data_IF_550019431495
#
_entry.id   IF_550019431495
#
_cell.length_a   1.000
_cell.length_b   1.000
_cell.length_c   1.000
_cell.angle_alpha   90.00
_cell.angle_beta   90.00
_cell.angle_gamma   90.00
#
_symmetry.space_group_name_H-M   'P 1'
#
loop_
_entity.id
_entity.type
_entity.pdbx_description
1 polymer ?
#
# COMPACT_ATOMS: atom_id res chain seq x y z
N UNK A 1 -12.82 -11.53 8.59
CA UNK A 1 -12.49 -13.01 8.65
C UNK A 1 -12.02 -13.48 9.96
N UNK A 2 -11.66 -14.33 10.09
CA UNK A 2 -11.33 -15.08 11.47
C UNK A 2 -10.42 -16.21 11.36
N UNK A 3 -9.67 -16.55 12.05
CA UNK A 3 -8.57 -17.91 11.41
C UNK A 3 -8.57 -18.21 13.37
N UNK A 4 -8.75 -19.30 13.74
CA UNK A 4 -8.46 -20.32 14.19
C UNK A 4 -7.28 -21.05 14.79
N UNK A 5 -6.40 -20.75 15.66
CA UNK A 5 -5.17 -21.55 15.52
C UNK A 5 -5.10 -23.33 16.11
N UNK A 6 -4.84 -23.89 15.00
CA UNK A 6 -5.20 -25.23 16.01
C UNK A 6 -3.83 -25.90 16.48
N UNK A 7 -2.60 -25.40 15.78
CA UNK A 7 -1.55 -26.08 16.50
C UNK A 7 -0.75 -24.80 16.25
N UNK A 8 0.47 -23.91 17.38
CA UNK A 8 1.38 -23.39 17.00
C UNK A 8 2.25 -23.56 18.24
N UNK A 9 3.59 -23.34 17.77
CA UNK A 9 4.94 -23.55 18.57
C UNK A 9 4.87 -22.23 19.38
N UNK A 10 4.60 -21.23 19.76
CA UNK A 10 4.79 -19.96 19.81
C UNK A 10 5.26 -19.29 19.16
N UNK A 11 5.05 -19.37 17.84
CA UNK A 11 5.19 -18.35 16.88
C UNK A 11 5.09 -16.74 16.52
N UNK A 12 5.70 -15.95 16.06
CA UNK A 12 4.72 -14.71 16.12
C UNK A 12 4.38 -14.02 15.39
N UNK A 13 3.07 -13.44 15.73
CA UNK A 13 1.90 -13.08 15.03
C UNK A 13 1.79 -12.90 13.73
N UNK A 14 2.92 -11.73 13.32
CA UNK A 14 3.62 -11.28 12.26
C UNK A 14 4.04 -12.40 10.76
N UNK A 15 4.68 -13.16 11.60
CA UNK A 15 5.33 -14.62 10.50
C UNK A 15 4.09 -15.52 10.65
N UNK A 16 3.17 -16.42 12.02
CA UNK A 16 1.98 -16.87 11.17
C UNK A 16 1.22 -15.88 10.29
N UNK A 17 0.56 -15.03 10.59
CA UNK A 17 0.18 -14.56 9.41
C UNK A 17 0.51 -14.46 8.14
N UNK A 18 1.82 -14.28 7.69
CA UNK A 18 1.91 -14.14 6.85
C UNK A 18 2.05 -15.70 6.07
N UNK A 19 2.31 -16.98 6.98
CA UNK A 19 2.13 -18.03 6.53
C UNK A 19 0.76 -18.23 5.76
N UNK A 20 -0.45 -17.94 6.67
CA UNK A 20 -1.84 -18.11 6.45
C UNK A 20 -2.36 -17.30 5.56
N UNK A 21 -1.58 -16.05 4.81
CA UNK A 21 -2.52 -15.12 4.29
C UNK A 21 -1.49 -14.32 2.92
N UNK A 22 -1.12 -15.66 2.29
CA UNK A 22 0.06 -15.67 1.59
C UNK A 22 -0.09 -14.17 0.18
N UNK A 23 -1.32 -13.55 0.55
CA UNK A 23 -1.85 -12.15 -0.76
C UNK A 23 -1.71 -11.37 0.07
N UNK A 24 -1.25 -11.17 1.59
CA UNK A 24 -0.40 -10.06 2.02
C UNK A 24 1.10 -10.37 2.93
N UNK A 25 1.76 -9.15 2.31
CA UNK A 25 2.97 -8.64 2.45
C UNK A 25 3.15 -8.57 3.87
N UNK A 26 4.42 -8.76 4.56
CA UNK A 26 4.70 -8.53 6.34
C UNK A 26 4.33 -7.18 6.29
N UNK A 27 4.60 -5.82 5.71
CA UNK A 27 4.90 -5.10 5.63
C UNK A 27 2.96 -4.39 5.82
N UNK A 28 2.16 -5.13 5.11
CA UNK A 28 0.31 -4.87 5.29
C UNK A 28 0.14 -5.08 6.29
N UNK A 29 0.52 -6.72 6.59
CA UNK A 29 0.37 -7.36 7.91
C UNK A 29 0.19 -6.64 9.13
N UNK A 30 2.14 -5.80 9.39
CA UNK A 30 2.06 -4.98 10.40
C UNK A 30 1.25 -3.50 10.67
N UNK A 31 1.04 -2.64 9.08
CA UNK A 31 0.33 -2.19 9.21
C UNK A 31 -1.23 -1.96 9.71
N UNK A 32 -1.78 -2.78 9.50
CA UNK A 32 -3.19 -3.70 9.90
C UNK A 32 -2.84 -3.93 11.44
N UNK A 33 -2.33 -4.59 11.97
CA UNK A 33 -2.08 -4.57 13.47
C UNK A 33 -1.69 -3.36 14.00
N UNK A 34 -0.93 -2.72 13.82
CA UNK A 34 -0.74 -1.20 14.18
C UNK A 34 -2.21 0.05 14.11
N UNK A 35 -2.88 -0.45 12.91
CA UNK A 35 -4.21 0.17 12.95
C UNK A 35 -5.54 -0.84 13.58
N UNK A 36 -5.46 -1.91 14.18
CA UNK A 36 -6.42 -2.47 15.06
C UNK A 36 -7.13 -3.34 14.04
N UNK A 37 -6.83 -3.29 12.54
CA UNK A 37 -8.00 -4.20 12.03
C UNK A 37 -7.61 -5.72 12.09
N UNK A 38 -6.24 -6.03 12.70
CA UNK A 38 -5.79 -7.36 13.34
C UNK A 38 -6.14 -7.58 14.84
N UNK A 39 -7.09 -8.26 15.51
CA UNK A 39 -7.47 -8.66 16.56
C UNK A 39 -7.02 -9.76 17.08
N UNK A 40 -6.01 -10.61 18.62
CA UNK A 40 -5.77 -11.74 18.61
C UNK A 40 -7.16 -12.02 19.96
N UNK A 41 -8.08 -12.80 20.18
CA UNK A 41 -9.19 -12.86 21.41
C UNK A 41 -9.79 -11.36 21.30
N UNK A 42 -10.19 -11.27 20.66
CA UNK A 42 -10.88 -9.64 20.61
C UNK A 42 -9.96 -8.69 21.09
N UNK A 43 -8.76 -8.85 21.44
CA UNK A 43 -7.61 -7.51 21.53
C UNK A 43 -6.81 -7.31 21.14
N UNK A 44 -6.52 -5.75 20.76
CA UNK A 44 -5.29 -5.82 19.81
C UNK A 44 -3.76 -6.38 20.14
N UNK A 45 -3.22 -6.94 19.25
CA UNK A 45 -1.91 -7.26 19.32
C UNK A 45 -1.13 -6.72 18.55
N UNK A 46 0.45 -7.27 19.03
CA UNK A 46 1.58 -6.43 18.35
C UNK A 46 2.43 -7.40 17.03
N UNK A 47 2.97 -7.28 16.48
CA UNK A 47 3.74 -7.82 15.57
C UNK A 47 4.46 -9.06 16.17
N UNK A 48 5.14 -8.27 17.52
CA UNK A 48 5.63 -9.58 17.79
C UNK A 48 5.05 -10.79 19.54
N UNK A 49 3.72 -10.23 19.31
CA UNK A 49 2.41 -11.49 20.12
C UNK A 49 2.91 -12.86 19.56
N UNK A 50 2.93 -13.83 20.82
CA UNK A 50 3.24 -15.02 20.60
C UNK A 50 1.72 -15.85 20.01
N UNK A 51 1.97 -16.62 19.29
CA UNK A 51 0.36 -17.10 18.87
C UNK A 51 0.50 -18.53 19.51
N UNK A 52 -0.88 -18.77 20.30
CA UNK A 52 -0.70 -20.13 20.95
C UNK A 52 -1.94 -20.95 20.22
N UNK A 53 -2.08 -22.44 20.45
CA UNK A 53 -3.12 -23.26 19.66
C UNK A 53 -4.40 -22.80 21.05
N UNK A 54 -5.74 -22.72 20.02
CA UNK A 54 -6.64 -21.97 20.41
C UNK A 54 -7.22 -20.30 20.25
N UNK A 55 -5.89 -19.68 19.96
CA UNK A 55 -6.26 -18.34 19.88
C UNK A 55 -7.01 -18.20 18.78
N UNK A 56 -7.86 -16.93 18.64
CA UNK A 56 -8.40 -16.73 17.52
C UNK A 56 -8.50 -15.15 17.48
N UNK A 57 -8.12 -15.53 15.84
CA UNK A 57 -7.45 -14.15 14.99
C UNK A 57 -8.19 -13.74 14.24
N UNK A 58 -8.86 -12.54 14.67
CA UNK A 58 -10.12 -11.94 13.95
C UNK A 58 -8.97 -10.76 12.93
N UNK A 59 -9.15 -10.93 12.00
CA UNK A 59 -8.98 -9.87 10.59
C UNK A 59 -9.89 -8.98 9.65
N UNK A 60 -10.13 -7.43 9.98
CA UNK A 60 -10.81 -6.63 9.17
C UNK A 60 -10.02 -5.76 8.37
N UNK A 61 -10.04 -6.70 6.75
CA UNK A 61 -9.35 -5.65 5.81
C UNK A 61 -10.33 -4.51 5.54
N UNK A 62 -9.55 -3.57 5.84
CA UNK A 62 -10.67 -2.42 5.04
C UNK A 62 -10.52 -2.73 3.22
N UNK A 63 -11.45 -2.29 2.75
CA UNK A 63 -11.34 -1.79 1.18
C UNK A 63 -10.02 -1.42 0.72
N UNK A 64 -9.56 -1.70 -0.68
CA UNK A 64 -8.49 -0.85 -1.01
C UNK A 64 -9.14 0.48 -1.71
N UNK A 65 -8.66 1.61 -1.01
CA UNK A 65 -8.92 2.96 -1.31
C UNK A 65 -7.89 2.68 -2.57
N UNK A 66 -9.02 3.15 -3.80
CA UNK A 66 -7.97 4.12 -5.11
C UNK A 66 -7.42 4.75 -5.01
N UNK A 67 -6.32 4.79 -5.35
CA UNK A 67 -5.37 5.94 -5.29
C UNK A 67 -5.87 6.54 -6.72
N UNK A 68 -6.16 7.51 -6.02
CA UNK A 68 -7.11 8.40 -7.15
C UNK A 68 -5.97 9.28 -7.45
N UNK A 69 -5.55 9.46 -9.12
CA UNK A 69 -4.41 9.88 -9.27
C UNK A 69 -5.22 11.32 -9.71
N UNK A 70 -4.41 12.63 -9.22
CA UNK A 70 -5.39 13.65 -9.62
C UNK A 70 -4.37 15.14 -10.29
N UNK A 71 -4.65 15.21 -11.24
CA UNK A 71 -3.99 16.19 -12.11
C UNK A 71 -3.56 17.53 -10.73
N UNK A 72 -2.40 17.64 -10.74
CA UNK A 72 -1.57 18.36 -10.24
C UNK A 72 -0.27 19.53 -11.53
N UNK A 73 -0.79 21.05 -11.11
CA UNK A 73 -0.27 21.96 -11.69
C UNK A 73 1.49 21.89 -11.54
N UNK A 74 2.26 21.23 -12.10
CA UNK A 74 3.77 21.32 -11.60
C UNK A 74 4.55 21.23 -13.04
N UNK A 75 5.57 22.34 -13.00
CA UNK A 75 6.37 22.76 -14.28
C UNK A 75 7.10 21.71 -14.70
N UNK A 76 6.96 21.58 -15.88
CA UNK A 76 7.22 20.60 -17.03
C UNK A 76 8.81 20.76 -18.12
N UNK A 77 9.79 20.61 -17.61
CA UNK A 77 10.41 20.82 -18.94
C UNK A 77 10.60 20.01 -19.99
N UNK A 78 9.89 20.55 -20.89
CA UNK A 78 9.23 19.66 -22.54
C UNK A 78 10.17 20.10 -23.20
N UNK A 79 10.99 18.47 -23.93
CA UNK A 79 12.10 19.31 -25.10
C UNK A 79 11.58 18.69 -26.43
N UNK A 80 10.25 17.99 -26.42
CA UNK A 80 9.43 17.52 -27.31
C UNK A 80 7.88 17.54 -27.28
N UNK A 81 7.49 17.88 -27.61
CA UNK A 81 5.32 17.40 -27.68
C UNK A 81 4.73 17.22 -29.28
N UNK A 82 4.40 15.98 -29.04
CA UNK A 82 3.51 15.96 -30.53
C UNK A 82 2.44 14.88 -30.10
N UNK A 83 1.26 14.39 -31.39
CA UNK A 83 0.39 13.93 -31.09
C UNK A 83 0.56 12.27 -29.96
N UNK A 84 1.58 11.78 -30.23
CA UNK A 84 1.97 10.36 -29.78
C UNK A 84 3.24 10.33 -29.29
N UNK A 85 3.93 11.26 -28.71
CA UNK A 85 4.89 11.31 -27.74
C UNK A 85 5.28 12.86 -27.05
N UNK A 86 5.81 12.50 -25.79
CA UNK A 86 6.01 13.54 -25.44
C UNK A 86 7.32 13.29 -24.57
N UNK A 87 8.50 14.26 -25.12
CA UNK A 87 9.65 13.85 -24.59
C UNK A 87 10.13 15.01 -22.99
N UNK A 88 10.56 14.68 -21.84
CA UNK A 88 10.23 15.85 -20.88
C UNK A 88 11.87 15.53 -20.05
N UNK A 89 12.41 16.50 -20.18
CA UNK A 89 13.94 16.19 -19.33
C UNK A 89 13.49 16.74 -17.83
N UNK A 90 13.17 15.52 -17.11
CA UNK A 90 12.51 14.92 -15.85
C UNK A 90 13.79 15.84 -14.98
N UNK A 91 13.97 16.22 -13.65
CA UNK A 91 14.55 17.49 -13.16
C UNK A 91 14.81 16.22 -12.14
N UNK A 92 16.30 16.18 -11.33
CA UNK A 92 16.89 14.65 -9.79
C UNK A 92 15.28 15.25 -8.69
N UNK A 93 14.48 14.42 -8.02
CA UNK A 93 14.01 14.26 -7.15
C UNK A 93 12.63 14.22 -7.28
N UNK A 94 11.88 14.30 -8.99
CA UNK A 94 10.61 14.50 -9.04
C UNK A 94 10.15 12.60 -9.72
N UNK A 95 9.63 11.88 -8.70
CA UNK A 95 9.05 10.75 -8.70
C UNK A 95 8.34 10.81 -9.78
N UNK A 96 8.36 9.25 -11.03
CA UNK A 96 7.56 8.85 -11.64
C UNK A 96 6.21 8.76 -12.12
N UNK A 97 5.85 8.09 -11.31
CA UNK A 97 4.66 7.27 -10.80
C UNK A 97 4.15 7.49 -9.27
N UNK A 98 2.67 7.72 -8.86
CA UNK A 98 2.73 7.36 -7.31
C UNK A 98 3.36 6.13 -6.67
N UNK A 99 3.72 6.10 -5.62
CA UNK A 99 4.02 4.82 -4.95
C UNK A 99 3.88 5.13 -3.25
N UNK A 100 3.69 4.31 -2.54
CA UNK A 100 4.09 4.07 -0.99
C UNK A 100 5.33 5.05 -0.82
N UNK A 101 5.36 6.03 -0.34
CA UNK A 101 5.77 7.40 0.40
C UNK A 101 5.88 8.60 -0.59
N UNK A 102 5.39 8.27 -1.82
CA UNK A 102 5.44 9.58 -2.76
C UNK A 102 3.91 9.44 -3.44
N UNK A 103 2.60 9.63 -2.95
CA UNK A 103 1.29 9.60 -3.20
C UNK A 103 0.61 10.13 -4.45
N UNK A 104 1.60 11.36 -4.60
CA UNK A 104 1.25 12.76 -5.34
C UNK A 104 2.42 13.25 -5.21
N UNK A 105 2.67 14.63 -6.19
CA UNK A 105 3.87 15.14 -6.55
C UNK A 105 4.48 14.57 -7.26
N UNK A 106 4.03 14.19 -8.30
CA UNK A 106 4.99 12.84 -8.99
C UNK A 106 4.80 13.48 -10.69
N UNK A 107 5.47 12.77 -11.78
CA UNK A 107 5.36 13.52 -12.64
C UNK A 107 4.29 12.57 -13.98
N UNK A 108 3.27 11.84 -12.94
CA UNK A 108 1.96 11.62 -13.66
C UNK A 108 0.88 12.46 -13.06
N UNK A 109 1.02 12.98 -12.34
CA UNK A 109 0.24 14.28 -11.45
C UNK A 109 0.71 15.53 -12.64
N UNK A 110 1.71 15.63 -12.64
CA UNK A 110 2.28 16.80 -13.66
C UNK A 110 1.66 16.83 -15.16
N UNK A 111 1.90 15.45 -15.87
CA UNK A 111 1.14 15.03 -16.74
C UNK A 111 -0.29 15.44 -17.04
N UNK A 112 -0.69 14.73 -16.01
CA UNK A 112 -2.29 14.84 -15.93
C UNK A 112 -3.13 15.66 -15.94
N UNK A 113 -2.35 17.04 -15.19
CA UNK A 113 -2.96 18.16 -15.40
C UNK A 113 -2.37 18.76 -17.20
N UNK A 114 -0.86 18.84 -17.71
CA UNK A 114 -0.55 18.95 -18.79
C UNK A 114 -1.57 18.71 -20.20
N UNK A 115 -1.89 17.23 -20.13
CA UNK A 115 -3.03 17.07 -20.90
C UNK A 115 -4.45 16.98 -20.58
N UNK A 116 -4.54 18.06 -19.80
CA UNK A 116 -5.68 18.43 -19.19
C UNK A 116 -6.67 17.09 -19.08
N UNK A 117 -6.32 16.02 -18.17
CA UNK A 117 -7.23 14.52 -17.96
C UNK A 117 -6.89 13.79 -19.38
N UNK A 118 -6.59 14.21 -20.23
CA UNK A 118 -6.28 13.13 -21.35
C UNK A 118 -4.99 12.04 -21.49
N UNK A 119 -4.72 11.60 -20.46
CA UNK A 119 -3.85 10.49 -20.68
C UNK A 119 -4.29 9.54 -20.85
N UNK A 120 -3.77 9.16 -22.60
CA UNK A 120 -4.67 7.48 -22.83
C UNK A 120 -4.30 6.37 -21.79
#
# INVERSE_FOLDING_TARGET
MTITVETSSGERLDLFLVRELPDLSRSRIQNLLKQGHILVNGAKARPKTSVNSGDSITINLPEPTPAEIIPQEIPLDILHDDRDLIVINKPPGLVVHPAPGNPDGTLVNALLHYCEGNLP
#
